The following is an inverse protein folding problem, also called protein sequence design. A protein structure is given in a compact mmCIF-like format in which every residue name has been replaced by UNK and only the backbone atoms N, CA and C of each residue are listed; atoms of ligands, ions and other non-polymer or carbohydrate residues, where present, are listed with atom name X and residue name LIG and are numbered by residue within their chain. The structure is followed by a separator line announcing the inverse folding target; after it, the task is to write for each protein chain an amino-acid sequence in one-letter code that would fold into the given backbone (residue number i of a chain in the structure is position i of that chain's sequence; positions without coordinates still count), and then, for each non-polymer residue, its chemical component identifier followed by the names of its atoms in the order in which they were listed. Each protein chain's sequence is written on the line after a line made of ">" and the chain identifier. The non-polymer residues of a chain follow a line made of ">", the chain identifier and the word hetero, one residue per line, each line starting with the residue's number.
data_IF_738514964413
#
_entry.id   IF_738514964413
#
_cell.length_a   1.000
_cell.length_b   1.000
_cell.length_c   1.000
_cell.angle_alpha   90.00
_cell.angle_beta   90.00
_cell.angle_gamma   90.00
#
_symmetry.space_group_name_H-M   'P 1'
#
loop_
_entity.id
_entity.type
_entity.pdbx_description
1 polymer ?
#
# COMPACT_ATOMS: atom_id res chain seq x y z
N UNK A 1 13.20 25.84 -2.39
CA UNK A 1 12.93 24.54 -1.44
C UNK A 1 11.62 24.13 -1.48
N UNK A 2 10.86 23.16 -1.86
CA UNK A 2 9.46 22.55 -2.26
C UNK A 2 8.78 23.49 -0.61
N UNK A 3 7.55 23.92 -1.08
CA UNK A 3 6.45 24.35 -0.05
C UNK A 3 6.20 23.59 0.95
N UNK A 4 6.54 22.11 0.55
CA UNK A 4 5.74 20.68 1.62
C UNK A 4 7.26 20.74 2.27
N UNK A 5 8.79 20.67 1.82
CA UNK A 5 9.73 20.87 3.34
C UNK A 5 9.58 21.55 4.45
N UNK A 6 9.42 22.94 3.13
CA UNK A 6 9.16 24.06 4.27
C UNK A 6 8.43 24.01 5.35
N UNK A 7 7.06 23.86 5.01
CA UNK A 7 5.79 23.35 5.97
C UNK A 7 6.54 22.11 7.35
N UNK A 8 7.17 20.99 6.48
CA UNK A 8 7.75 20.42 7.22
C UNK A 8 8.81 20.51 8.12
N UNK A 9 9.62 21.50 7.64
CA UNK A 9 10.87 21.75 8.69
C UNK A 9 9.90 23.09 9.82
N UNK A 10 9.43 23.71 9.41
CA UNK A 10 8.56 24.83 9.75
C UNK A 10 7.61 24.25 11.04
N UNK A 11 7.10 23.00 11.18
CA UNK A 11 6.31 22.34 12.15
C UNK A 11 7.04 22.07 13.55
N UNK A 12 8.19 21.72 13.51
CA UNK A 12 9.08 21.57 14.97
C UNK A 12 9.23 22.71 15.57
N UNK A 13 9.85 23.83 14.53
CA UNK A 13 10.18 24.84 15.31
C UNK A 13 9.20 25.66 15.48
N UNK A 14 7.90 25.83 14.53
CA UNK A 14 6.69 26.53 15.60
C UNK A 14 6.16 25.94 16.72
N UNK A 15 6.56 24.23 16.62
CA UNK A 15 5.86 23.64 18.24
C UNK A 15 7.09 23.87 19.09
N UNK A 16 8.44 24.15 19.27
CA UNK A 16 9.12 24.52 20.17
C UNK A 16 8.87 25.80 20.95
N UNK A 17 8.48 27.20 19.48
CA UNK A 17 8.38 28.31 20.14
C UNK A 17 7.12 28.51 20.59
N UNK A 18 6.04 27.63 20.11
CA UNK A 18 4.72 27.66 21.27
C UNK A 18 4.88 27.05 22.60
N UNK A 19 5.68 25.81 22.84
CA UNK A 19 6.30 25.83 23.98
C UNK A 19 7.08 26.87 24.51
N UNK A 20 8.25 27.66 24.50
CA UNK A 20 8.48 28.56 24.92
C UNK A 20 7.61 29.70 25.34
N UNK A 21 6.72 30.12 24.72
CA UNK A 21 5.16 30.52 24.75
C UNK A 21 4.68 30.94 25.93
N UNK A 22 4.29 29.54 25.86
CA UNK A 22 3.07 29.00 27.08
C UNK A 22 4.31 28.90 28.35
N UNK A 23 5.58 28.58 28.29
CA UNK A 23 6.59 28.50 29.13
C UNK A 23 6.49 30.37 29.96
N UNK A 24 6.27 30.98 28.98
CA UNK A 24 6.96 32.73 29.72
C UNK A 24 8.38 33.15 29.37
N UNK A 25 8.99 31.90 28.24
CA UNK A 25 10.15 32.56 28.26
C UNK A 25 10.50 33.45 27.21
N UNK A 26 9.19 33.40 26.04
CA UNK A 26 9.19 34.61 25.18
C UNK A 26 7.88 35.30 25.83
N UNK A 27 7.88 36.36 24.93
CA UNK A 27 6.59 37.30 25.41
C UNK A 27 5.65 37.49 24.35
N UNK A 28 6.14 37.69 22.55
CA UNK A 28 5.99 37.19 21.64
C UNK A 28 6.05 36.64 20.45
N UNK A 29 4.81 35.96 19.78
CA UNK A 29 5.44 34.96 19.00
C UNK A 29 6.24 35.33 17.40
N UNK A 30 7.51 35.06 17.03
CA UNK A 30 7.92 35.86 16.19
C UNK A 30 7.40 34.82 14.86
N UNK A 31 6.22 33.88 15.23
CA UNK A 31 5.86 33.62 13.63
C UNK A 31 4.25 34.09 13.67
N UNK A 32 3.94 35.06 14.32
CA UNK A 32 2.77 35.94 14.03
C UNK A 32 2.13 36.30 12.59
N UNK A 33 2.69 36.72 12.29
CA UNK A 33 2.36 36.98 10.65
C UNK A 33 2.70 35.72 9.63
N UNK A 34 3.42 34.51 10.17
CA UNK A 34 3.64 33.53 9.54
C UNK A 34 2.24 32.80 8.60
N UNK A 35 2.19 32.74 7.51
CA UNK A 35 1.06 32.42 7.01
C UNK A 35 2.15 30.94 6.31
N UNK A 36 1.78 29.80 6.25
CA UNK A 36 2.34 28.10 5.95
C UNK A 36 1.32 28.50 4.42
N UNK A 37 2.11 28.35 3.30
CA UNK A 37 1.20 28.02 1.77
C UNK A 37 0.24 26.66 2.09
N UNK A 38 -0.91 26.93 1.38
CA UNK A 38 -2.04 25.39 1.54
C UNK A 38 -1.38 24.98 0.19
N UNK A 39 -0.51 23.76 0.92
CA UNK A 39 -0.71 22.97 -0.55
C UNK A 39 -1.13 21.69 -0.74
N UNK A 40 -2.09 21.81 -1.62
CA UNK A 40 -2.78 20.84 -2.21
C UNK A 40 -2.15 19.74 -2.52
N UNK A 41 -2.24 18.59 -2.17
CA UNK A 41 -1.99 16.84 -1.82
C UNK A 41 -2.80 16.64 -3.44
N UNK A 42 -2.30 16.77 -4.40
CA UNK A 42 -3.38 15.50 -5.15
C UNK A 42 -2.95 13.93 -4.60
N UNK A 43 -4.60 13.70 -4.79
CA UNK A 43 -5.09 12.56 -4.09
C UNK A 43 -4.76 11.21 -4.80
N UNK A 44 -3.56 10.51 -3.68
CA UNK A 44 -3.11 9.48 -4.96
C UNK A 44 -3.49 8.06 -4.83
N UNK A 45 -4.49 8.28 -5.64
CA UNK A 45 -5.65 6.97 -5.65
C UNK A 45 -5.82 6.38 -6.77
N UNK A 46 -6.09 5.00 -6.80
CA UNK A 46 -6.80 4.41 -8.26
C UNK A 46 -8.05 4.68 -8.01
N UNK A 47 -8.74 4.82 -8.94
CA UNK A 47 -9.89 4.70 -9.62
C UNK A 47 -10.39 2.76 -10.06
N UNK A 48 -11.39 2.83 -10.17
CA UNK A 48 -11.77 1.16 -10.36
C UNK A 48 -10.98 1.07 -12.14
N UNK A 49 -10.96 2.09 -13.08
CA UNK A 49 -10.92 1.86 -14.46
C UNK A 49 -9.42 1.57 -14.24
N UNK A 50 -8.66 2.37 -13.63
CA UNK A 50 -7.29 2.53 -13.14
C UNK A 50 -6.86 0.75 -12.52
N UNK A 51 -7.53 0.06 -11.86
CA UNK A 51 -7.37 -0.95 -11.28
C UNK A 51 -8.17 -1.90 -12.22
N UNK A 52 -8.75 -2.54 -13.30
CA UNK A 52 -8.76 -2.45 -13.90
C UNK A 52 -7.97 -2.97 -15.59
N UNK A 53 -7.39 -1.98 -15.78
CA UNK A 53 -6.31 -1.85 -16.58
C UNK A 53 -5.13 -2.09 -16.49
N UNK A 54 -5.00 -2.27 -14.53
CA UNK A 54 -3.75 -3.35 -13.83
C UNK A 54 -3.91 -4.53 -14.31
N UNK A 55 -5.17 -4.85 -13.92
CA UNK A 55 -5.67 -6.31 -13.93
C UNK A 55 -5.07 -7.10 -14.98
N UNK A 56 -5.53 -6.18 -16.19
CA UNK A 56 -5.54 -6.64 -17.79
C UNK A 56 -3.85 -6.98 -18.62
N UNK A 57 -3.46 -5.59 -17.85
CA UNK A 57 -1.87 -5.84 -18.27
C UNK A 57 -0.94 -6.72 -18.35
N UNK A 58 -0.26 -7.65 -19.58
CA UNK A 58 0.59 -8.47 -19.25
C UNK A 58 1.83 -7.92 -19.70
N UNK A 59 2.88 -8.02 -18.42
CA UNK A 59 4.18 -7.73 -18.62
C UNK A 59 5.24 -9.06 -19.44
N UNK A 60 5.75 -8.66 -20.42
CA UNK A 60 7.18 -9.65 -20.87
C UNK A 60 7.91 -10.54 -19.74
N UNK A 61 8.10 -9.79 -18.92
CA UNK A 61 8.81 -10.58 -17.62
C UNK A 61 7.68 -11.06 -16.78
N UNK A 62 8.44 -12.35 -16.12
CA UNK A 62 7.01 -12.85 -15.13
C UNK A 62 7.43 -12.54 -13.92
N UNK A 63 8.84 -11.30 -13.88
CA UNK A 63 9.34 -10.82 -12.64
C UNK A 63 8.18 -9.79 -12.36
N UNK A 64 8.09 -8.70 -13.71
CA UNK A 64 6.74 -7.61 -13.22
C UNK A 64 5.55 -8.31 -13.34
N UNK A 65 5.12 -9.20 -13.55
CA UNK A 65 3.87 -9.65 -13.63
C UNK A 65 3.57 -10.21 -12.00
N UNK A 66 4.69 -10.78 -11.26
CA UNK A 66 4.65 -10.57 -9.59
C UNK A 66 4.85 -9.68 -8.87
N UNK A 67 5.22 -8.62 -9.58
CA UNK A 67 5.20 -7.43 -8.95
C UNK A 67 3.97 -6.43 -8.55
N UNK A 68 3.32 -6.61 -10.29
CA UNK A 68 1.53 -5.73 -10.28
C UNK A 68 0.66 -6.91 -9.67
N UNK A 69 0.91 -8.54 -9.75
CA UNK A 69 -0.21 -9.06 -8.78
C UNK A 69 0.25 -8.84 -7.09
N UNK A 70 1.16 -8.82 -6.68
CA UNK A 70 1.56 -7.92 -5.30
C UNK A 70 1.17 -6.99 -4.94
N UNK A 71 1.25 -5.90 -5.85
CA UNK A 71 0.50 -4.59 -5.85
C UNK A 71 -0.83 -4.80 -5.87
N UNK A 72 -1.41 -5.60 -6.56
CA UNK A 72 -3.04 -5.73 -6.50
C UNK A 72 -3.89 -6.60 -5.44
N UNK A 73 -2.80 -7.55 -5.11
CA UNK A 73 -3.02 -8.12 -3.70
C UNK A 73 -3.21 -7.50 -2.45
N UNK A 74 -2.39 -6.41 -2.38
CA UNK A 74 -2.19 -5.08 -1.12
C UNK A 74 -3.46 -4.48 -1.20
N UNK A 75 -3.76 -3.90 -2.98
CA UNK A 75 -4.92 -3.07 -2.87
C UNK A 75 -6.50 -3.45 -2.38
N UNK A 76 -6.26 -5.05 -2.36
CA UNK A 76 -7.63 -5.52 -2.42
C UNK A 76 -7.58 -5.62 -0.82
N UNK A 77 -6.49 -6.41 0.24
CA UNK A 77 -6.26 -6.40 1.19
C UNK A 77 -5.98 -5.35 2.61
N UNK A 78 -5.31 -4.66 1.58
CA UNK A 78 -4.66 -3.25 2.42
C UNK A 78 -2.94 -3.67 3.29
N UNK A 79 -2.68 -4.74 3.01
CA UNK A 79 -1.68 -5.33 3.87
C UNK A 79 -0.33 -4.03 3.21
N UNK A 80 0.20 -4.21 4.34
CA UNK A 80 2.06 -3.50 4.16
C UNK A 80 2.56 -4.11 3.51
N UNK A 81 3.87 -3.45 2.54
CA UNK A 81 4.99 -3.84 1.84
C UNK A 81 5.61 -4.58 2.93
N UNK A 82 6.10 -4.07 3.91
CA UNK A 82 6.89 -5.20 5.09
C UNK A 82 6.12 -6.25 5.56
N UNK A 83 4.39 -5.76 6.08
CA UNK A 83 4.10 -7.72 6.38
C UNK A 83 4.35 -8.85 5.23
N UNK A 84 3.81 -7.94 3.56
CA UNK A 84 3.58 -8.94 2.63
C UNK A 84 5.09 -9.56 2.73
N UNK A 85 5.75 -8.99 2.72
CA UNK A 85 7.74 -9.28 2.58
C UNK A 85 7.81 -10.31 3.91
N UNK A 86 6.84 -10.26 4.65
CA UNK A 86 7.25 -11.35 6.08
C UNK A 86 6.24 -12.09 6.43
N UNK A 87 5.30 -12.42 5.37
CA UNK A 87 3.83 -12.88 5.46
C UNK A 87 4.63 -14.29 5.42
N UNK A 88 3.99 -15.73 6.28
CA UNK A 88 4.33 -16.63 6.42
C UNK A 88 2.91 -17.30 6.19
N UNK A 89 3.04 -18.56 5.65
CA UNK A 89 1.60 -19.61 5.77
C UNK A 89 0.56 -19.57 7.07
N UNK A 90 1.65 -19.54 8.02
CA UNK A 90 0.63 -19.62 9.47
C UNK A 90 0.00 -18.51 9.89
N UNK A 91 -0.15 -17.66 9.07
CA UNK A 91 -0.74 -16.26 9.13
C UNK A 91 -1.79 -15.93 8.28
N UNK A 92 -2.16 -17.21 7.41
CA UNK A 92 -3.61 -17.52 6.81
C UNK A 92 -4.21 -18.90 7.64
N UNK A 93 -4.97 -18.14 8.20
CA UNK A 93 -6.21 -19.04 8.82
C UNK A 93 -7.62 -19.00 8.10
N UNK A 94 -7.66 -20.16 8.35
CA UNK A 94 -9.31 -20.79 7.86
C UNK A 94 -10.58 -20.58 9.06
N UNK A 95 -11.12 -19.70 8.89
CA UNK A 95 -12.46 -19.58 10.07
C UNK A 95 -13.44 -20.33 9.68
N UNK A 96 -14.04 -20.97 10.69
CA UNK A 96 -15.28 -21.44 10.52
C UNK A 96 -16.34 -21.65 9.37
N UNK A 97 -16.99 -20.35 8.34
CA UNK A 97 -17.11 -20.10 7.56
C UNK A 97 -16.73 -20.71 5.99
N UNK A 98 -15.46 -20.83 6.24
CA UNK A 98 -14.44 -21.44 4.96
C UNK A 98 -13.74 -20.38 4.11
N UNK A 99 -14.08 -19.17 5.46
CA UNK A 99 -12.87 -18.02 4.40
C UNK A 99 -11.89 -17.79 5.00
N UNK A 100 -11.00 -17.67 4.05
CA UNK A 100 -9.70 -17.42 4.44
C UNK A 100 -9.10 -16.09 5.42
N UNK A 101 -8.41 -16.01 6.03
CA UNK A 101 -8.25 -14.56 6.81
C UNK A 101 -6.74 -14.34 7.06
N UNK A 102 -6.42 -13.31 6.73
CA UNK A 102 -4.63 -12.89 7.22
C UNK A 102 -4.72 -12.12 8.53
N UNK A 103 -3.89 -13.26 9.49
CA UNK A 103 -3.96 -12.48 11.23
C UNK A 103 -2.98 -12.22 10.95
N UNK A 104 -2.29 -11.23 11.45
CA UNK A 104 -1.04 -10.40 11.48
C UNK A 104 -0.71 -9.50 13.00
N UNK A 105 0.52 -9.73 13.30
CA UNK A 105 0.48 -9.37 15.24
C UNK A 105 1.06 -8.02 14.61
N UNK A 106 1.18 -6.61 14.76
CA UNK A 106 1.42 -5.62 14.92
C UNK A 106 2.47 -5.48 16.03
N UNK A 107 4.14 -5.06 15.80
CA UNK A 107 4.57 -5.13 16.58
C UNK A 107 4.77 -3.59 17.37
N UNK A 108 4.16 -2.83 16.84
CA UNK A 108 4.28 -1.34 17.18
C UNK A 108 3.38 -0.82 18.53
N UNK A 109 1.97 -1.72 18.21
CA UNK A 109 0.97 -1.33 19.32
C UNK A 109 0.29 -2.91 19.92
N UNK A 110 0.80 -3.91 19.70
CA UNK A 110 0.34 -4.92 20.39
C UNK A 110 -1.14 -5.37 19.64
N UNK A 111 -2.05 -4.95 18.92
CA UNK A 111 -2.83 -5.10 18.11
C UNK A 111 -2.92 -6.05 16.83
N UNK A 112 -3.51 -7.29 17.17
CA UNK A 112 -3.51 -8.81 16.04
C UNK A 112 -4.58 -7.65 14.76
N UNK A 113 -4.38 -7.40 13.81
CA UNK A 113 -4.66 -7.15 12.56
C UNK A 113 -5.24 -8.07 11.87
N UNK A 114 -6.26 -8.46 11.68
CA UNK A 114 -7.36 -9.54 10.62
C UNK A 114 -7.56 -9.26 9.71
N UNK A 115 -7.93 -9.81 8.57
CA UNK A 115 -7.95 -9.04 7.12
C UNK A 115 -8.50 -10.35 6.22
N UNK A 116 -9.80 -10.04 6.03
CA UNK A 116 -10.52 -11.32 5.04
C UNK A 116 -9.85 -11.39 3.86
N UNK A 117 -9.43 -12.72 3.37
CA UNK A 117 -8.99 -12.91 2.06
C UNK A 117 -10.22 -12.92 0.98
N UNK A 118 -10.26 -11.96 0.09
CA UNK A 118 -11.13 -12.41 -0.82
C UNK A 118 -10.78 -12.79 -2.24
N UNK A 119 -11.99 -13.44 -3.18
CA UNK A 119 -11.54 -14.17 -3.92
C UNK A 119 -9.71 -13.73 -5.31
N UNK A 120 -9.45 -12.43 -4.97
CA UNK A 120 -8.46 -12.05 -5.85
C UNK A 120 -7.27 -12.00 -5.23
N UNK A 121 -7.11 -12.20 -3.99
CA UNK A 121 -5.85 -12.49 -3.19
C UNK A 121 -6.06 -14.04 -2.86
N UNK A 122 -7.22 -14.69 -2.61
CA UNK A 122 -6.80 -15.89 -2.95
C UNK A 122 -6.37 -16.80 -4.38
N UNK A 123 -6.66 -16.39 -5.21
CA UNK A 123 -6.04 -16.31 -6.58
C UNK A 123 -4.82 -16.02 -6.79
N UNK A 124 -4.42 -15.11 -6.39
CA UNK A 124 -3.30 -14.61 -6.36
C UNK A 124 -2.21 -15.76 -5.30
N UNK A 125 -2.64 -16.23 -4.45
CA UNK A 125 -2.17 -17.14 -3.35
C UNK A 125 -1.74 -18.10 -4.12
N UNK A 126 -2.81 -19.03 -4.41
CA UNK A 126 -2.60 -20.36 -5.55
C UNK A 126 -1.59 -20.06 -6.71
N UNK A 127 -2.18 -19.31 -7.53
CA UNK A 127 -0.99 -18.83 -8.57
C UNK A 127 0.73 -19.13 -8.48
N UNK A 128 1.04 -18.43 -7.35
CA UNK A 128 2.40 -18.36 -6.98
C UNK A 128 2.77 -19.69 -5.93
N UNK A 129 2.12 -20.05 -5.28
CA UNK A 129 2.44 -21.28 -4.35
C UNK A 129 3.16 -22.37 -4.74
N UNK A 130 2.89 -22.71 -5.81
CA UNK A 130 4.30 -23.58 -6.45
C UNK A 130 5.20 -22.99 -7.31
N UNK A 131 5.73 -21.72 -7.96
CA UNK A 131 6.36 -21.09 -8.69
C UNK A 131 8.37 -20.47 -8.00
N UNK A 132 8.69 -20.24 -8.77
CA UNK A 132 10.22 -19.55 -8.03
C UNK A 132 9.49 -18.46 -7.34
N UNK A 133 8.70 -17.76 -7.29
CA UNK A 133 8.13 -16.60 -6.38
C UNK A 133 7.41 -16.96 -4.77
N UNK A 134 7.52 -18.46 -4.88
CA UNK A 134 7.42 -18.75 -3.49
C UNK A 134 8.40 -18.69 -2.57
N UNK A 135 8.21 -18.44 -1.14
CA UNK A 135 8.75 -17.53 0.00
C UNK A 135 9.70 -18.79 0.28
N UNK A 136 10.58 -18.56 0.43
CA UNK A 136 11.40 -20.14 1.45
C UNK A 136 11.17 -19.90 3.21
N UNK A 137 11.78 -20.77 3.63
CA UNK A 137 11.63 -21.00 5.39
C UNK A 137 10.24 -20.32 5.84
N UNK A 138 9.36 -20.93 4.73
CA UNK A 138 7.85 -20.90 5.50
C UNK A 138 6.82 -19.42 5.27
N UNK A 139 7.72 -18.61 4.40
CA UNK A 139 6.95 -17.37 3.84
C UNK A 139 6.22 -17.79 2.20
N UNK A 140 5.07 -17.04 2.18
CA UNK A 140 4.67 -17.53 1.31
C UNK A 140 5.10 -16.66 -0.13
N UNK A 141 5.37 -15.60 0.47
CA UNK A 141 6.45 -14.78 -1.27
C UNK A 141 7.34 -14.33 -0.65
N UNK A 142 8.23 -14.61 -2.20
CA UNK A 142 9.98 -13.84 -2.30
C UNK A 142 10.03 -12.96 -3.05
N UNK A 143 9.73 -11.69 -2.24
CA UNK A 143 9.59 -10.51 -2.28
C UNK A 143 11.24 -9.87 -2.22
N UNK A 144 11.28 -8.60 -3.57
CA UNK A 144 12.53 -8.20 -3.96
C UNK A 144 12.49 -6.95 -2.89
N UNK A 145 13.70 -5.93 -3.07
CA UNK A 145 14.07 -4.88 -2.03
C UNK A 145 12.88 -3.86 -2.42
N UNK A 146 12.03 -2.71 -1.76
CA UNK A 146 11.25 -2.29 -2.21
C UNK A 146 11.38 -1.31 -3.34
N UNK A 147 12.46 -0.56 -3.32
CA UNK A 147 13.47 -0.19 -4.48
C UNK A 147 13.19 -0.36 -5.83
N UNK A 148 13.54 -1.71 -5.69
CA UNK A 148 13.35 -2.56 -6.84
C UNK A 148 11.64 -3.01 -7.62
N UNK A 149 10.89 -3.08 -6.63
CA UNK A 149 9.73 -3.12 -6.59
C UNK A 149 9.27 -1.72 -7.20
N UNK A 150 9.09 -0.60 -6.78
CA UNK A 150 9.03 0.73 -6.87
C UNK A 150 9.28 0.67 -8.68
N UNK A 151 10.36 0.56 -8.86
CA UNK A 151 11.07 0.27 -10.26
C UNK A 151 10.12 -0.35 -11.46
N UNK A 152 10.02 -1.47 -10.87
CA UNK A 152 9.07 -2.11 -12.02
C UNK A 152 7.69 -1.38 -11.97
N UNK A 153 7.04 -0.83 -10.78
CA UNK A 153 5.81 -0.63 -10.84
C UNK A 153 5.64 0.74 -11.80
N UNK A 154 6.66 1.64 -12.08
CA UNK A 154 6.70 2.91 -12.53
C UNK A 154 6.37 1.87 -14.28
N UNK A 155 7.23 1.07 -14.81
CA UNK A 155 7.37 -0.05 -15.85
C UNK A 155 5.77 -0.31 -16.13
N UNK A 156 5.20 -0.76 -14.96
CA UNK A 156 3.79 -1.67 -15.32
C UNK A 156 2.69 -0.49 -15.52
N UNK A 157 3.08 0.73 -14.69
CA UNK A 157 2.25 2.35 -14.73
C UNK A 157 2.35 2.33 -16.01
N UNK A 158 3.38 2.82 -16.72
CA UNK A 158 3.47 2.88 -18.34
C UNK A 158 2.52 2.05 -19.22
N UNK A 159 2.67 0.73 -18.99
CA UNK A 159 2.03 -0.04 -19.73
C UNK A 159 0.92 -0.44 -19.54
N UNK A 160 0.23 0.16 -18.33
CA UNK A 160 -1.42 0.23 -18.20
C UNK A 160 -2.14 1.90 -18.48
N UNK A 161 -1.01 2.64 -18.82
CA UNK A 161 -1.22 4.09 -19.71
C UNK A 161 -2.00 4.84 -18.30
N UNK A 162 -1.43 4.48 -17.07
CA UNK A 162 -1.55 5.47 -15.65
C UNK A 162 -0.11 6.38 -15.58
N UNK A 163 -0.74 7.71 -15.90
CA UNK A 163 -0.08 8.72 -15.62
C UNK A 163 0.29 9.04 -14.08
N UNK A 164 -0.46 8.24 -13.13
CA UNK A 164 0.07 8.44 -11.36
C UNK A 164 1.30 7.61 -11.49
N UNK A 165 2.21 7.67 -10.32
CA UNK A 165 3.37 7.33 -10.04
C UNK A 165 2.69 6.06 -8.87
N UNK A 166 2.56 4.81 -9.45
CA UNK A 166 2.26 3.96 -8.22
C UNK A 166 3.33 3.85 -7.34
N UNK A 167 2.83 3.95 -6.16
CA UNK A 167 4.15 3.26 -5.22
C UNK A 167 3.39 2.74 -4.40
N UNK A 168 3.55 1.29 -3.24
CA UNK A 168 3.55 0.77 -2.70
C UNK A 168 2.78 1.57 -1.06
N UNK A 169 2.84 2.75 -1.05
CA UNK A 169 2.25 3.52 0.15
C UNK A 169 1.11 4.22 -0.51
N UNK A 170 0.29 4.34 -2.10
CA UNK A 170 -0.35 4.36 -2.37
C UNK A 170 -1.69 3.03 -2.10
N UNK A 171 -1.05 2.07 -1.69
CA UNK A 171 -2.60 0.79 -0.94
C UNK A 171 -3.07 1.13 0.16
N UNK A 172 -3.04 2.51 0.62
CA UNK A 172 -4.12 3.01 1.94
C UNK A 172 -5.34 3.57 0.86
N UNK A 173 -5.94 2.72 0.23
CA UNK A 173 -6.87 3.20 0.25
C UNK A 173 -8.45 3.38 0.90
N UNK A 174 -9.46 4.09 0.84
CA UNK A 174 -10.37 3.83 1.77
C UNK A 174 -11.25 2.57 1.36
N UNK A 175 -11.06 1.42 2.10
CA UNK A 175 -11.60 0.18 2.17
C UNK A 175 -12.90 0.72 1.59
N UNK A 176 -13.02 0.40 0.41
CA UNK A 176 -14.52 0.56 -0.26
C UNK A 176 -15.33 -0.67 0.12
N UNK A 177 -16.14 -0.40 0.63
CA UNK A 177 -17.17 -0.66 1.61
C UNK A 177 -17.06 -2.23 0.67
N UNK A 178 -16.94 -3.31 0.94
CA UNK A 178 -17.47 -4.36 -0.24
C UNK A 178 -18.41 -4.61 -0.64
N UNK A 179 -19.11 -4.68 -1.14
CA UNK A 179 -20.19 -4.88 -1.91
C UNK A 179 -20.56 -4.99 -3.04
N UNK A 180 -20.14 -4.57 -4.10
CA UNK A 180 -20.49 -4.56 -5.08
C UNK A 180 -19.60 -4.36 -6.57
N UNK A 181 -19.31 -5.94 -6.92
CA UNK A 181 -18.99 -6.51 -8.19
C UNK A 181 -17.64 -6.85 -8.04
N UNK A 182 -17.40 -8.26 -7.20
CA UNK A 182 -16.02 -9.01 -8.17
C UNK A 182 -16.24 -9.87 -8.79
N UNK A 183 -17.59 -9.87 -9.25
CA UNK A 183 -18.44 -11.03 -10.62
C UNK A 183 -17.42 -10.58 -11.84
N UNK A 184 -17.45 -9.01 -12.34
CA UNK A 184 -16.82 -8.67 -13.40
C UNK A 184 -15.25 -8.74 -13.01
N UNK A 185 -14.57 -8.75 -11.99
CA UNK A 185 -13.08 -8.73 -12.35
C UNK A 185 -12.24 -10.24 -12.42
N UNK A 186 -12.92 -11.21 -11.79
CA UNK A 186 -12.70 -12.54 -11.81
C UNK A 186 -12.71 -13.12 -13.49
N UNK A 187 -12.83 -12.43 -14.28
CA UNK A 187 -12.79 -13.31 -15.73
C UNK A 187 -11.25 -12.65 -16.03
N UNK A 188 -10.71 -11.82 -15.46
CA UNK A 188 -9.08 -11.62 -16.08
C UNK A 188 -8.42 -12.21 -15.41
N UNK A 189 -8.31 -13.10 -14.57
CA UNK A 189 -7.20 -14.08 -14.25
C UNK A 189 -7.11 -15.32 -15.10
N UNK A 190 -8.13 -15.49 -15.95
CA UNK A 190 -8.72 -16.83 -16.51
C UNK A 190 -7.87 -17.22 -17.96
N UNK A 191 -6.68 -16.16 -18.58
CA UNK A 191 -5.62 -16.56 -19.28
C UNK A 191 -4.86 -16.38 -19.06
#
# INVERSE_FOLDING_TARGET
>A
MAPRTVNTNMKPLRTTIKRALNKGFIRQDPFFDYRPEKITVKRRWLSMDEIERLMRVQMKRATANFVRDMFLFSTFTGIAYADLKNLRYENIQRQAGGSLWIVLNRQKTGTSSSIPLLDIPVRILEKYKNTAFAGENEKVFKLRTLENTDIQLKKIAQAADIDKRLTFHMRRHRIYPFSLKTSKLQNYFCE
#
